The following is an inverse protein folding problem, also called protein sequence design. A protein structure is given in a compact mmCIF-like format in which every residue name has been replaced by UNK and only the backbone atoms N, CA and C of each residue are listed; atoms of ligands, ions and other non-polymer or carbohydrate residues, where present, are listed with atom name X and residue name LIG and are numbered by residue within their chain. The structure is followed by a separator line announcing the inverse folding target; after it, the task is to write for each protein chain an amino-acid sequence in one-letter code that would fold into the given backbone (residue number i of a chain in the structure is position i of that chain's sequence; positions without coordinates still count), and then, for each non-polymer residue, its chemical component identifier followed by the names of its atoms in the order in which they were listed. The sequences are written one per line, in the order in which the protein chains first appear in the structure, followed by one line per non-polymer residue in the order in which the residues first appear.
data_IF_650072255000
#
_entry.id   IF_650072255000
#
_cell.length_a   1.000
_cell.length_b   1.000
_cell.length_c   1.000
_cell.angle_alpha   90.00
_cell.angle_beta   90.00
_cell.angle_gamma   90.00
#
_symmetry.space_group_name_H-M   'P 1'
#
loop_
_entity.id
_entity.type
_entity.pdbx_description
1 polymer ?
#
# COMPACT_ATOMS: atom_id res chain seq x y z
N UNK A 1 -6.52 4.17 3.12
CA UNK A 1 -6.01 4.96 2.88
C UNK A 1 -5.16 5.69 4.45
N UNK A 2 -5.88 5.90 5.37
CA UNK A 2 -4.87 6.87 6.45
C UNK A 2 -3.55 5.78 7.05
N UNK A 3 -3.96 4.20 7.29
CA UNK A 3 -3.33 3.46 8.16
C UNK A 3 -1.79 3.29 6.95
N UNK A 4 -2.34 3.05 5.36
CA UNK A 4 -1.31 3.71 4.70
C UNK A 4 -0.63 4.60 4.00
N UNK A 5 -1.19 5.79 4.93
CA UNK A 5 -0.48 6.98 4.24
C UNK A 5 0.25 7.44 5.39
N UNK A 6 0.27 7.07 7.15
CA UNK A 6 0.97 6.98 8.16
C UNK A 6 2.18 6.23 7.47
N UNK A 7 2.19 4.76 7.20
CA UNK A 7 3.15 3.96 7.07
C UNK A 7 4.20 4.68 5.76
N UNK A 8 3.48 5.35 4.86
CA UNK A 8 4.34 6.13 3.88
C UNK A 8 5.05 7.20 4.29
N UNK A 9 4.36 7.97 5.27
CA UNK A 9 4.92 9.79 5.57
C UNK A 9 6.38 8.83 6.62
N UNK A 10 6.42 7.77 7.27
CA UNK A 10 7.14 7.32 8.31
C UNK A 10 8.30 7.05 7.37
N UNK A 11 8.26 6.65 7.07
CA UNK A 11 9.75 5.93 5.74
C UNK A 11 10.01 6.91 4.87
N UNK A 12 9.03 7.88 4.27
CA UNK A 12 9.77 8.91 3.51
C UNK A 12 10.51 9.78 4.50
N UNK A 13 10.05 10.45 6.07
CA UNK A 13 10.17 11.22 6.48
C UNK A 13 10.17 12.61 6.05
N UNK A 14 8.63 12.32 5.37
CA UNK A 14 8.46 13.97 4.36
C UNK A 14 6.61 13.56 4.08
N UNK A 15 5.81 14.61 3.51
CA UNK A 15 4.62 14.57 3.26
C UNK A 15 4.10 14.01 2.13
N UNK A 16 3.22 12.52 2.00
CA UNK A 16 3.26 11.97 0.98
C UNK A 16 1.93 11.87 0.46
N UNK A 17 1.50 11.84 -0.97
CA UNK A 17 0.07 11.81 -1.40
C UNK A 17 -0.29 10.42 -2.44
N UNK A 18 -1.42 10.31 -2.24
CA UNK A 18 -1.90 9.18 -2.84
C UNK A 18 -2.18 9.24 -4.00
N UNK A 19 -1.63 8.18 -4.98
CA UNK A 19 -1.36 8.43 -6.43
C UNK A 19 -2.38 7.52 -7.24
N UNK A 20 -2.83 6.05 -6.97
CA UNK A 20 -3.33 5.21 -7.57
C UNK A 20 -3.18 4.18 -5.72
N UNK A 21 -4.79 3.43 -6.03
CA UNK A 21 -4.96 2.13 -5.08
C UNK A 21 -5.28 1.17 -6.31
N UNK A 22 -5.01 -0.04 -5.72
CA UNK A 22 -5.22 -1.43 -6.34
C UNK A 22 -6.44 -1.60 -6.44
N UNK A 23 -6.82 -2.62 -7.41
CA UNK A 23 -8.33 -3.21 -6.49
C UNK A 23 -8.69 -4.05 -5.64
N UNK A 24 -9.88 -3.98 -5.07
CA UNK A 24 -9.98 -3.77 -3.78
C UNK A 24 -10.89 -4.97 -3.87
N UNK A 25 -11.00 -6.62 -3.50
CA UNK A 25 -11.76 -7.41 -3.44
C UNK A 25 -11.73 -7.67 -1.84
N UNK A 26 -13.25 -7.25 -1.32
CA UNK A 26 -13.64 -7.16 0.04
C UNK A 26 -14.08 -8.91 0.25
N UNK A 27 -13.49 -10.03 0.89
CA UNK A 27 -13.54 -11.41 0.83
C UNK A 27 -14.79 -12.06 1.90
N UNK A 28 -14.29 -11.03 3.34
CA UNK A 28 -15.64 -10.81 4.43
C UNK A 28 -15.87 -9.94 4.82
N UNK A 29 -17.79 -9.45 5.07
CA UNK A 29 -17.60 -8.67 5.37
C UNK A 29 -17.53 -8.21 7.26
N UNK A 30 -17.68 -6.87 7.10
CA UNK A 30 -17.05 -6.34 8.45
C UNK A 30 -18.55 -5.97 9.32
N UNK A 31 -18.75 -6.67 10.32
CA UNK A 31 -20.44 -6.65 11.60
C UNK A 31 -20.46 -5.20 11.88
N UNK A 32 -21.34 -4.64 11.91
CA UNK A 32 -21.61 -3.62 12.96
C UNK A 32 -21.18 -4.20 14.63
N UNK A 33 -20.31 -3.16 15.04
CA UNK A 33 -19.83 -3.69 16.16
C UNK A 33 -18.44 -4.40 16.45
N UNK A 34 -17.73 -4.93 15.17
CA UNK A 34 -16.62 -5.52 15.52
C UNK A 34 -15.27 -4.31 15.27
N UNK A 35 -14.29 -4.76 16.25
CA UNK A 35 -13.02 -4.07 15.95
C UNK A 35 -12.59 -4.08 14.49
N UNK A 36 -11.64 -3.27 13.79
CA UNK A 36 -11.15 -3.59 12.80
C UNK A 36 -9.72 -2.91 12.78
N UNK A 37 -8.96 -3.65 12.64
CA UNK A 37 -7.48 -4.08 12.60
C UNK A 37 -6.63 -3.42 11.15
N UNK A 38 -6.20 -2.10 11.06
CA UNK A 38 -5.51 -2.25 9.78
C UNK A 38 -4.25 -2.16 10.11
N UNK A 39 -3.18 -3.33 9.49
CA UNK A 39 -2.02 -3.40 9.69
C UNK A 39 -1.27 -2.92 7.87
N UNK A 40 -0.64 -2.12 8.10
CA UNK A 40 0.06 -1.28 7.15
C UNK A 40 1.60 -1.46 6.80
N UNK A 41 2.04 -1.07 5.76
CA UNK A 41 3.63 -1.88 5.55
C UNK A 41 3.90 -1.10 4.07
N UNK A 42 5.10 -0.61 4.46
CA UNK A 42 5.34 -0.25 2.59
C UNK A 42 6.22 -1.65 2.04
N UNK A 43 6.37 -1.82 1.10
CA UNK A 43 6.18 -3.35 0.74
C UNK A 43 7.65 -2.98 -0.84
N UNK A 44 7.50 -1.87 -1.14
CA UNK A 44 8.64 -1.36 -2.37
C UNK A 44 8.74 0.08 -2.38
N UNK A 45 9.68 0.54 -2.85
CA UNK A 45 10.29 2.01 -3.17
C UNK A 45 10.62 2.16 -4.79
N UNK A 46 10.39 2.83 -5.03
CA UNK A 46 10.85 3.39 -6.18
C UNK A 46 11.78 4.74 -6.14
N UNK A 47 11.74 5.44 -6.86
CA UNK A 47 12.60 7.05 -6.63
C UNK A 47 12.10 7.90 -5.67
N UNK A 48 11.08 8.37 -5.77
CA UNK A 48 9.86 8.90 -4.86
C UNK A 48 8.71 8.55 -4.65
N UNK A 49 8.50 7.17 -5.07
CA UNK A 49 7.08 6.67 -5.28
C UNK A 49 7.53 5.46 -4.30
N UNK A 50 6.28 4.94 -3.63
CA UNK A 50 6.33 3.60 -2.28
C UNK A 50 4.98 3.14 -2.66
N UNK A 51 4.94 1.37 -2.55
CA UNK A 51 3.70 0.84 -3.00
C UNK A 51 3.69 0.71 -1.10
N UNK A 52 2.27 0.52 -0.52
CA UNK A 52 1.92 0.38 0.64
C UNK A 52 0.74 -0.47 0.80
N UNK A 53 1.52 -1.48 1.27
CA UNK A 53 0.20 -2.92 1.48
C UNK A 53 -0.71 -2.95 2.42
N UNK A 54 -1.69 -2.87 2.78
CA UNK A 54 -2.79 -2.50 4.22
C UNK A 54 -3.41 -4.34 3.86
N UNK A 55 -3.39 -5.23 5.22
CA UNK A 55 -3.95 -6.11 5.55
C UNK A 55 -4.65 -5.90 6.57
N UNK A 56 -6.17 -5.59 6.23
CA UNK A 56 -7.39 -5.36 7.13
C UNK A 56 -8.10 -6.90 7.90
N UNK A 57 -8.05 -7.02 9.10
CA UNK A 57 -8.53 -8.03 10.13
C UNK A 57 -9.78 -7.14 10.70
N UNK A 58 -11.04 -8.15 10.60
CA UNK A 58 -12.49 -7.82 11.52
C UNK A 58 -12.19 -8.48 12.70
N UNK A 59 -12.27 -8.25 13.66
CA UNK A 59 -12.58 -8.98 15.02
C UNK A 59 -13.41 -8.81 15.97
N UNK A 60 -14.66 -9.99 16.05
CA UNK A 60 -15.91 -9.80 17.16
C UNK A 60 -15.21 -9.93 18.21
N UNK A 61 -15.24 -9.05 19.28
CA UNK A 61 -14.69 -8.85 20.58
C UNK A 61 -15.11 -9.53 21.74
N UNK A 62 -16.12 -9.79 21.36
CA UNK A 62 -16.80 -11.10 22.46
C UNK A 62 -16.79 -12.59 22.56
N UNK A 63 -16.17 -13.26 21.06
CA UNK A 63 -16.37 -14.16 20.50
C UNK A 63 -14.62 -14.69 20.51
N UNK A 64 -13.85 -13.56 20.41
CA UNK A 64 -12.21 -13.59 19.42
C UNK A 64 -12.10 -13.66 18.35
N UNK A 65 -13.11 -14.38 17.45
CA UNK A 65 -13.38 -14.35 16.15
C UNK A 65 -12.49 -13.30 15.22
N UNK A 66 -11.44 -13.69 14.43
CA UNK A 66 -10.80 -12.65 13.94
C UNK A 66 -11.04 -13.26 12.09
N UNK A 67 -11.14 -12.51 11.70
CA UNK A 67 -11.26 -12.82 9.97
C UNK A 67 -10.41 -11.89 9.05
N UNK A 68 -9.80 -12.55 7.96
CA UNK A 68 -9.14 -11.15 7.19
C UNK A 68 -9.96 -10.99 5.99
N UNK A 69 -10.46 -9.92 6.05
CA UNK A 69 -11.34 -8.96 5.27
C UNK A 69 -10.98 -8.62 3.68
N UNK A 70 -9.74 -8.00 3.50
CA UNK A 70 -9.29 -7.78 1.88
C UNK A 70 -7.81 -7.15 2.95
N UNK A 71 -7.22 -7.36 1.37
CA UNK A 71 -6.08 -6.98 1.12
C UNK A 71 -5.87 -5.54 0.35
N UNK A 72 -5.19 -4.46 0.28
CA UNK A 72 -5.18 -3.55 -0.90
C UNK A 72 -3.78 -3.13 -0.41
N UNK A 73 -3.25 -2.60 -2.01
CA UNK A 73 -2.10 -2.07 -2.20
C UNK A 73 -2.19 -0.38 -2.86
N UNK A 74 -1.66 0.73 -2.22
CA UNK A 74 -1.73 1.78 -2.46
C UNK A 74 -0.38 2.13 -2.80
N UNK A 75 -0.63 3.40 -3.83
CA UNK A 75 1.00 3.94 -4.33
C UNK A 75 0.82 5.22 -4.01
N UNK A 76 1.98 5.64 -2.92
CA UNK A 76 2.04 6.90 -2.40
C UNK A 76 3.18 7.83 -3.36
N UNK A 77 3.15 9.16 -3.39
CA UNK A 77 4.74 9.62 -3.96
C UNK A 77 4.63 10.77 -2.67
N UNK A 78 6.22 11.23 -2.35
CA UNK A 78 6.53 11.68 -1.62
C UNK A 78 6.30 13.02 -2.64
N UNK A 79 6.47 13.89 -1.91
CA UNK A 79 6.42 15.57 -1.90
C UNK A 79 7.44 16.37 -1.24
N UNK A 80 7.96 17.62 -2.05
CA UNK A 80 8.71 18.58 -1.40
C UNK A 80 7.45 19.79 -1.27
N UNK A 81 7.86 20.80 0.01
CA UNK A 81 7.32 22.35 0.15
C UNK A 81 6.78 22.80 -1.03
N UNK A 82 7.22 22.51 -1.96
CA UNK A 82 6.64 23.10 -3.60
C UNK A 82 5.76 22.29 -4.04
N UNK A 83 5.42 20.91 -3.75
CA UNK A 83 4.43 19.92 -4.25
C UNK A 83 5.02 19.08 -5.16
N UNK A 84 6.75 19.05 -5.56
CA UNK A 84 6.93 18.29 -6.33
C UNK A 84 7.52 16.95 -5.66
N UNK A 85 8.06 16.20 -6.77
CA UNK A 85 8.47 14.41 -6.14
C UNK A 85 9.85 14.63 -5.67
N UNK A 86 10.04 13.80 -4.17
CA UNK A 86 11.29 13.95 -3.77
C UNK A 86 11.30 12.47 -3.14
N UNK A 87 12.57 12.64 -3.75
CA UNK A 87 13.46 11.08 -3.67
C UNK A 87 12.96 10.55 -1.96
N UNK A 88 12.81 8.99 -1.58
CA UNK A 88 12.92 8.57 -0.34
C UNK A 88 14.07 7.30 -0.13
N UNK A 89 14.07 7.63 0.99
CA UNK A 89 15.04 6.46 1.59
C UNK A 89 14.57 4.55 0.90
N UNK A 90 15.58 4.05 0.18
CA UNK A 90 15.43 3.11 -0.33
C UNK A 90 15.02 1.76 0.71
N UNK A 91 14.02 0.73 0.31
CA UNK A 91 13.08 -0.27 1.05
C UNK A 91 14.56 -1.50 1.15
N UNK A 92 15.07 -2.04 1.95
CA UNK A 92 16.12 -3.58 1.79
C UNK A 92 15.23 -4.42 2.38
N UNK A 93 14.86 -5.43 1.88
CA UNK A 93 13.52 -6.54 2.75
C UNK A 93 15.07 -7.88 3.21
N UNK A 94 14.99 -7.92 4.56
CA UNK A 94 15.60 -8.63 5.46
C UNK A 94 15.32 -10.13 5.39
N UNK A 95 13.99 -10.38 5.41
CA UNK A 95 13.46 -11.48 5.70
C UNK A 95 12.92 -12.21 4.30
N UNK A 96 13.14 -13.70 4.21
CA UNK A 96 12.65 -14.08 2.78
C UNK A 96 10.88 -13.49 2.61
N UNK A 97 9.59 -13.81 3.50
CA UNK A 97 8.70 -12.94 3.49
C UNK A 97 8.77 -11.44 2.56
N UNK A 98 9.93 -10.38 3.55
CA UNK A 98 9.71 -9.44 2.90
C UNK A 98 10.38 -9.27 1.57
N UNK A 99 11.19 -10.49 0.94
CA UNK A 99 12.00 -10.58 -0.13
C UNK A 99 10.87 -11.02 -0.94
N UNK A 100 9.80 -11.57 -0.99
CA UNK A 100 8.56 -12.27 -1.65
C UNK A 100 7.43 -11.35 -1.78
N UNK A 101 7.34 -10.32 -0.58
CA UNK A 101 6.48 -9.25 -0.38
C UNK A 101 7.10 -7.61 -1.23
N UNK A 102 8.25 -7.78 -1.53
CA UNK A 102 8.60 -6.79 -2.59
C UNK A 102 8.90 -7.53 -3.84
N UNK A 103 8.71 -8.50 -4.20
CA UNK A 103 8.96 -8.77 -5.60
C UNK A 103 8.00 -8.96 -6.07
N UNK A 104 6.31 -9.03 -4.64
CA UNK A 104 5.32 -8.82 -6.10
C UNK A 104 4.73 -7.44 -5.85
N UNK A 105 5.36 -6.86 -5.07
CA UNK A 105 4.88 -5.45 -5.13
C UNK A 105 5.89 -4.89 -6.59
N UNK A 106 6.97 -5.02 -6.67
CA UNK A 106 7.42 -5.02 -8.12
C UNK A 106 6.84 -5.56 -9.53
N UNK A 107 6.50 -6.49 -9.10
CA UNK A 107 5.50 -7.24 -10.29
C UNK A 107 4.22 -6.62 -10.68
N UNK A 108 3.57 -6.12 -9.43
CA UNK A 108 2.16 -5.25 -9.61
C UNK A 108 2.47 -3.81 -9.93
N UNK A 109 3.51 -2.96 -9.79
CA UNK A 109 4.00 -2.19 -10.41
C UNK A 109 4.71 -1.88 -11.69
N UNK A 110 4.92 -3.18 -12.30
CA UNK A 110 5.53 -3.62 -14.01
C UNK A 110 4.03 -3.67 -14.67
N UNK A 111 3.26 -4.27 -14.28
CA UNK A 111 1.85 -3.94 -14.59
C UNK A 111 0.80 -3.17 -14.77
N UNK A 112 0.86 -2.24 -14.13
CA UNK A 112 0.57 -0.76 -13.53
C UNK A 112 1.12 -0.24 -14.63
N UNK A 113 2.52 0.09 -15.02
CA UNK A 113 3.11 0.59 -16.18
C UNK A 113 2.97 0.43 -17.40
N UNK A 114 2.94 -0.89 -17.61
CA UNK A 114 2.36 -1.50 -18.97
C UNK A 114 1.04 -0.92 -19.59
N UNK A 115 0.03 -1.14 -18.42
CA UNK A 115 -0.94 -0.71 -18.70
C UNK A 115 -1.46 0.79 -18.79
N UNK A 116 -0.66 1.52 -18.06
CA UNK A 116 -0.69 3.18 -18.35
C UNK A 116 0.23 3.52 -19.87
N UNK A 117 0.86 2.60 -20.19
CA UNK A 117 1.82 2.76 -21.30
C UNK A 117 0.73 2.54 -22.57
N UNK A 118 -0.29 1.53 -22.29
CA UNK A 118 -0.94 1.16 -23.61
C UNK A 118 -1.84 2.09 -23.45
N UNK A 119 -2.72 2.51 -22.49
CA UNK A 119 -3.85 3.68 -22.53
C UNK A 119 -3.34 5.02 -23.12
N UNK A 120 -1.49 5.34 -22.64
CA UNK A 120 -1.76 6.74 -23.69
C UNK A 120 -1.08 6.64 -24.90
N UNK A 121 -1.16 5.43 -25.55
CA UNK A 121 -1.29 5.33 -26.76
C UNK A 121 -2.00 5.05 -27.50
N UNK A 122 -2.77 5.22 -26.97
CA UNK A 122 -4.70 5.13 -27.73
C UNK A 122 -5.08 6.53 -27.62
N UNK A 123 -4.44 7.44 -26.78
CA UNK A 123 -4.89 9.17 -27.04
C UNK A 123 -4.02 9.74 -28.38
#
# INVERSE_FOLDING_TARGET
DRAAAVAAMRHAGQTCVTVSIDRVDFREPIYAGELVTCKARVNYVGRSSMEVGVRVEAENLLTGSKRHTNTCFLTFVAIDDHGRPQAVPPLEPHTPEERQRWAEARRRREVRQALAAEEHRED
#
